data_IF_633931246109
#
_entry.id   IF_633931246109
#
_cell.length_a   1.000
_cell.length_b   1.000
_cell.length_c   1.000
_cell.angle_alpha   90.00
_cell.angle_beta   90.00
_cell.angle_gamma   90.00
#
_symmetry.space_group_name_H-M   'P 1'
#
loop_
_entity.id
_entity.type
_entity.pdbx_description
1 polymer ?
#
# COMPACT_ATOMS: atom_id res chain seq x y z
N UNK A 1 5.04 -4.84 -13.99
CA UNK A 1 6.15 -4.38 -13.57
C UNK A 1 5.96 -3.74 -12.23
N UNK A 2 7.27 -4.07 -10.96
CA UNK A 2 6.93 -3.57 -9.34
C UNK A 2 5.13 -3.49 -9.15
N UNK A 3 5.49 -2.00 -8.21
CA UNK A 3 4.37 -2.09 -7.95
C UNK A 3 3.52 -0.15 -8.25
N UNK A 4 4.04 -0.51 -9.82
CA UNK A 4 3.40 0.47 -10.86
C UNK A 4 4.32 1.98 -10.40
N UNK A 5 4.26 2.64 -11.54
CA UNK A 5 4.60 3.67 -11.22
C UNK A 5 4.73 5.32 -10.43
N UNK A 6 5.50 6.24 -9.96
CA UNK A 6 4.80 7.23 -9.19
C UNK A 6 4.01 7.67 -10.08
N UNK A 7 2.79 8.36 -9.68
CA UNK A 7 1.91 9.31 -9.82
C UNK A 7 1.98 10.30 -9.34
N UNK A 8 2.43 11.14 -10.05
CA UNK A 8 2.46 12.75 -9.22
C UNK A 8 0.97 13.31 -8.89
N UNK A 9 -0.47 12.59 -9.33
CA UNK A 9 -1.24 13.11 -9.15
C UNK A 9 -1.64 12.68 -7.70
N UNK A 10 -1.41 11.56 -7.15
CA UNK A 10 -1.29 10.86 -6.12
C UNK A 10 -0.65 11.52 -4.78
N UNK A 11 0.46 12.68 -5.17
CA UNK A 11 0.49 13.32 -4.13
C UNK A 11 -0.19 14.62 -4.08
N UNK A 12 -0.57 15.04 -2.64
CA UNK A 12 -1.66 16.16 -2.46
C UNK A 12 -1.33 16.89 -1.38
N UNK A 13 -1.82 18.15 -1.11
CA UNK A 13 -1.75 18.80 0.02
C UNK A 13 -3.06 18.96 0.48
N UNK A 14 -3.16 18.77 1.88
CA UNK A 14 -4.56 19.08 2.36
C UNK A 14 -4.88 19.60 4.03
N UNK A 15 -5.83 20.49 4.18
CA UNK A 15 -5.47 20.92 5.62
C UNK A 15 -5.46 19.84 6.44
N UNK A 16 -4.97 20.19 7.69
CA UNK A 16 -4.89 19.26 9.04
C UNK A 16 -6.11 18.94 9.70
N UNK A 17 -7.06 19.69 9.35
CA UNK A 17 -8.31 19.75 9.33
C UNK A 17 -9.67 18.73 9.43
N UNK A 18 -8.88 17.77 8.26
CA UNK A 18 -9.08 16.79 7.37
C UNK A 18 -9.17 15.33 8.47
N UNK A 19 -7.95 15.50 9.58
CA UNK A 19 -7.14 14.59 10.65
C UNK A 19 -7.89 14.89 11.78
N UNK A 20 -9.10 15.84 11.79
CA UNK A 20 -9.83 15.75 13.24
C UNK A 20 -9.59 14.19 13.85
N UNK A 21 -9.20 14.71 15.16
CA UNK A 21 -9.36 13.55 16.00
C UNK A 21 -7.72 13.16 16.50
N UNK A 22 -7.13 12.83 15.29
CA UNK A 22 -5.16 12.38 15.69
C UNK A 22 -4.31 13.92 16.09
N UNK A 23 -4.10 13.57 17.22
CA UNK A 23 -3.43 14.67 18.16
C UNK A 23 -1.72 15.08 17.38
N UNK A 24 -1.15 14.23 17.30
CA UNK A 24 0.28 13.69 16.31
C UNK A 24 0.18 13.04 15.37
N UNK A 25 0.20 13.82 14.27
CA UNK A 25 0.73 14.08 12.92
C UNK A 25 2.07 14.10 12.43
N UNK A 26 2.81 13.18 12.60
CA UNK A 26 3.96 13.02 11.97
C UNK A 26 4.50 12.33 10.36
N UNK A 27 5.56 12.55 9.29
CA UNK A 27 6.14 12.51 8.28
C UNK A 27 6.24 11.05 8.61
N UNK A 28 5.91 9.84 7.52
CA UNK A 28 5.96 8.91 7.52
C UNK A 28 4.59 7.90 8.05
N UNK A 29 3.88 8.78 8.83
CA UNK A 29 2.57 7.60 9.06
C UNK A 29 1.75 7.31 7.72
N UNK A 30 1.05 6.04 7.80
CA UNK A 30 0.01 5.82 7.25
C UNK A 30 -1.45 6.02 7.66
N UNK A 31 -2.82 6.39 7.13
CA UNK A 31 -3.56 6.33 7.23
C UNK A 31 -4.43 5.59 6.09
N UNK A 32 -5.87 5.05 6.69
CA UNK A 32 -6.80 4.41 5.42
C UNK A 32 -7.81 5.26 5.22
N UNK A 33 -7.87 6.13 3.90
CA UNK A 33 -9.05 7.04 3.44
C UNK A 33 -9.55 6.53 3.08
N UNK A 34 -10.94 7.11 2.59
CA UNK A 34 -12.33 6.66 1.57
C UNK A 34 -12.23 7.45 0.79
N UNK A 35 -12.30 7.20 -0.28
CA UNK A 35 -11.62 7.60 -1.86
C UNK A 35 -13.14 7.81 -2.46
N UNK A 36 -13.17 8.60 -3.34
CA UNK A 36 -14.56 9.28 -3.97
C UNK A 36 -15.61 8.29 -4.40
N UNK A 37 -14.95 7.17 -5.04
CA UNK A 37 -15.37 5.77 -5.58
C UNK A 37 -16.29 5.07 -4.36
N UNK A 38 -15.81 5.23 -2.60
CA UNK A 38 -16.22 4.31 -1.69
C UNK A 38 -15.26 3.25 -1.51
N UNK A 39 -14.36 3.45 -2.55
CA UNK A 39 -12.92 2.32 -2.09
C UNK A 39 -12.34 2.73 -0.67
N UNK A 40 -11.62 1.83 -0.11
CA UNK A 40 -10.40 2.20 1.07
C UNK A 40 -9.23 2.44 0.49
N UNK A 41 -8.45 3.37 0.89
CA UNK A 41 -7.46 3.62 -0.11
C UNK A 41 -6.02 3.91 1.11
N UNK A 42 -4.97 3.45 0.96
CA UNK A 42 -4.10 3.92 2.23
C UNK A 42 -3.19 4.85 2.00
N UNK A 43 -2.61 6.22 2.58
CA UNK A 43 -2.25 7.10 2.34
C UNK A 43 -1.16 7.66 3.08
N UNK A 44 -0.14 8.02 2.89
CA UNK A 44 1.29 8.48 3.81
C UNK A 44 0.87 9.74 3.57
N UNK A 45 1.68 10.43 4.86
CA UNK A 45 2.01 11.56 5.59
C UNK A 45 3.37 11.64 4.74
N UNK A 46 3.78 12.75 3.62
CA UNK A 46 4.95 13.12 3.36
C UNK A 46 5.98 13.94 3.98
N UNK A 47 5.06 15.28 4.10
CA UNK A 47 5.62 16.43 5.12
C UNK A 47 4.72 17.24 5.79
N UNK A 48 4.60 17.46 6.80
CA UNK A 48 4.15 18.49 7.62
C UNK A 48 4.00 19.87 7.92
N UNK A 49 4.05 20.70 7.43
CA UNK A 49 3.90 22.13 7.45
C UNK A 49 2.47 22.84 7.93
N UNK A 50 2.67 23.39 9.44
CA UNK A 50 2.02 23.86 10.20
C UNK A 50 0.70 22.97 10.22
N UNK A 51 -0.42 23.65 9.39
CA UNK A 51 -1.94 23.40 9.01
C UNK A 51 -2.03 23.00 7.42
N UNK A 52 -0.98 22.91 6.93
CA UNK A 52 -0.93 21.81 5.76
C UNK A 52 -0.02 20.63 5.62
N UNK A 53 -0.40 19.52 5.26
CA UNK A 53 -0.30 18.38 5.65
C UNK A 53 -0.15 17.95 3.61
N UNK A 54 0.99 17.12 3.66
CA UNK A 54 0.98 16.86 2.57
C UNK A 54 1.02 15.17 2.34
N UNK A 55 0.20 14.37 1.40
CA UNK A 55 0.17 13.38 1.76
C UNK A 55 0.10 12.48 0.18
N UNK A 56 0.57 11.22 0.23
CA UNK A 56 0.90 10.29 -0.87
C UNK A 56 -0.13 9.33 -0.75
N UNK A 57 -0.53 8.97 -2.35
CA UNK A 57 -1.40 7.89 -1.98
C UNK A 57 -0.97 6.66 -3.00
N UNK A 58 -0.05 6.68 -3.09
CA UNK A 58 1.00 5.80 -4.46
C UNK A 58 1.42 4.34 -3.07
N UNK A 59 1.57 3.76 -3.88
CA UNK A 59 2.36 2.52 -3.19
C UNK A 59 3.63 2.85 -3.03
N UNK A 60 3.75 2.57 -1.48
CA UNK A 60 5.79 3.10 -0.78
C UNK A 60 6.70 2.81 -1.67
N UNK A 61 6.59 1.75 -2.70
CA UNK A 61 7.15 0.86 -3.75
C UNK A 61 7.27 1.56 -5.01
N UNK A 62 6.08 2.79 -5.28
CA UNK A 62 5.84 2.96 -6.51
C UNK A 62 7.01 3.76 -7.45
N UNK A 63 7.35 3.15 -8.41
CA UNK A 63 8.44 4.26 -9.02
C UNK A 63 9.95 4.25 -8.65
N UNK A 64 10.39 2.57 -7.80
CA UNK A 64 11.00 2.33 -6.98
C UNK A 64 11.89 0.88 -8.09
N UNK A 65 12.94 0.84 -8.14
CA UNK A 65 13.64 0.04 -9.43
C UNK A 65 13.73 -0.96 -8.25
N UNK A 66 12.94 -2.29 -8.53
CA UNK A 66 13.32 -3.36 -7.52
C UNK A 66 14.29 -4.55 -7.88
N UNK A 67 15.37 -4.81 -7.12
CA UNK A 67 16.21 -5.76 -7.70
C UNK A 67 15.94 -6.93 -6.90
N UNK A 68 15.73 -7.74 -7.48
CA UNK A 68 15.67 -9.47 -6.90
C UNK A 68 16.49 -10.40 -7.04
N UNK A 69 17.34 -10.77 -6.36
CA UNK A 69 17.79 -12.40 -6.22
C UNK A 69 17.08 -13.38 -5.88
N UNK A 70 16.59 -13.89 -6.61
CA UNK A 70 15.99 -15.23 -6.88
C UNK A 70 16.29 -16.39 -6.57
N UNK A 71 15.88 -17.25 -6.12
CA UNK A 71 16.34 -18.93 -5.77
C UNK A 71 15.25 -19.58 -6.30
N UNK A 72 14.36 -20.51 -6.64
CA UNK A 72 14.07 -21.72 -7.17
C UNK A 72 14.16 -22.63 -5.52
N UNK A 73 13.53 -23.24 -4.50
CA UNK A 73 13.73 -23.84 -4.06
C UNK A 73 12.93 -25.08 -4.30
N UNK A 74 11.73 -25.16 -4.90
CA UNK A 74 11.06 -26.35 -5.36
C UNK A 74 9.74 -25.65 -6.02
N UNK A 75 9.52 -27.05 -7.04
CA UNK A 75 8.42 -26.85 -8.38
C UNK A 75 7.64 -27.97 -7.37
N UNK A 76 6.27 -27.85 -7.40
CA UNK A 76 5.21 -28.88 -7.58
C UNK A 76 3.72 -28.24 -8.38
N UNK A 77 3.05 -29.46 -8.76
CA UNK A 77 1.32 -29.37 -9.03
C UNK A 77 0.85 -28.61 -8.07
N UNK A 78 0.07 -27.45 -8.41
CA UNK A 78 -1.16 -27.03 -7.73
C UNK A 78 -2.29 -27.97 -7.17
N UNK A 79 -3.11 -28.52 -5.80
CA UNK A 79 -3.85 -29.25 -5.66
C UNK A 79 -5.06 -28.69 -6.23
N UNK A 80 -6.19 -29.44 -6.16
CA UNK A 80 -7.73 -28.78 -6.72
C UNK A 80 -8.23 -27.70 -5.80
N UNK A 81 -7.81 -27.77 -4.77
CA UNK A 81 -8.73 -27.00 -3.82
C UNK A 81 -7.36 -24.96 -3.87
N UNK A 82 -6.30 -25.79 -3.96
CA UNK A 82 -5.22 -24.43 -4.47
C UNK A 82 -5.74 -24.00 -5.87
N UNK A 83 -6.32 -24.38 -6.46
CA UNK A 83 -6.72 -23.87 -8.20
C UNK A 83 -8.05 -23.05 -7.75
N UNK A 84 -8.90 -23.87 -7.07
CA UNK A 84 -10.27 -23.03 -6.34
C UNK A 84 -10.47 -22.05 -6.23
N UNK A 85 -9.30 -21.65 -5.22
CA UNK A 85 -8.73 -20.60 -4.11
C UNK A 85 -7.99 -19.97 -4.39
N UNK A 86 -7.26 -19.71 -5.83
CA UNK A 86 -6.43 -19.02 -6.54
C UNK A 86 -5.06 -18.72 -5.89
N UNK A 87 -4.64 -19.62 -4.78
CA UNK A 87 -3.66 -19.38 -4.03
C UNK A 87 -3.13 -20.61 -3.54
N UNK A 88 -1.86 -20.60 -3.25
CA UNK A 88 -1.04 -21.88 -2.56
C UNK A 88 -1.33 -21.76 -1.32
N UNK A 89 -2.02 -23.24 -0.57
CA UNK A 89 -1.56 -23.40 0.94
C UNK A 89 -0.23 -23.79 1.25
N UNK A 90 0.63 -23.32 2.34
CA UNK A 90 1.58 -23.65 2.99
C UNK A 90 0.91 -25.28 3.86
N UNK A 91 2.57 -26.06 3.91
CA UNK A 91 2.01 -26.96 4.85
C UNK A 91 1.71 -26.98 6.39
N UNK A 92 0.34 -26.41 6.82
CA UNK A 92 -0.03 -26.35 7.98
C UNK A 92 -1.43 -25.61 8.64
N UNK A 93 -1.40 -24.52 7.29
CA UNK A 93 -3.37 -23.80 7.81
C UNK A 93 -4.22 -24.47 6.36
N UNK A 94 -4.82 -25.21 6.81
CA UNK A 94 -6.10 -25.56 6.07
C UNK A 94 -6.84 -24.41 6.73
N UNK A 95 -7.48 -23.30 5.90
CA UNK A 95 -8.75 -23.00 6.71
C UNK A 95 -10.10 -23.47 6.65
#
# INVERSE_FOLDING_TARGET
EGYGELRPDGIKTIERAAFEGIEDIEEGMSFEAQSPDGSVQEITIKKVDGDAITIDTNHPLAGVPLNFDIQVVGVRPATKEELEHGHSHDHGHSH
#
